data_IF_854507440077
#
_entry.id   IF_854507440077
#
_cell.length_a   1.000
_cell.length_b   1.000
_cell.length_c   1.000
_cell.angle_alpha   90.00
_cell.angle_beta   90.00
_cell.angle_gamma   90.00
#
_symmetry.space_group_name_H-M   'P 1'
#
loop_
_entity.id
_entity.type
_entity.pdbx_description
1 polymer ?
#
# COMPACT_ATOMS: atom_id res chain seq x y z
N UNK A 1 -58.58 1.90 -16.15
CA UNK A 1 -58.89 0.31 -15.49
C UNK A 1 -57.58 0.31 -14.52
N UNK A 2 -57.66 0.89 -13.52
CA UNK A 2 -56.65 0.82 -12.45
C UNK A 2 -56.76 -0.34 -11.40
N UNK A 3 -55.72 -1.06 -11.44
CA UNK A 3 -55.93 -2.32 -10.59
C UNK A 3 -55.20 -2.13 -9.02
N UNK A 4 -56.25 -2.08 -8.18
CA UNK A 4 -55.38 -2.05 -7.11
C UNK A 4 -53.95 -2.49 -6.54
N UNK A 5 -53.57 -2.65 -5.83
CA UNK A 5 -52.29 -3.04 -4.85
C UNK A 5 -52.47 -3.96 -3.95
N UNK A 6 -52.23 -5.23 -4.02
CA UNK A 6 -52.47 -6.26 -2.78
C UNK A 6 -51.99 -5.92 -1.51
N UNK A 7 -52.12 -5.85 -0.32
CA UNK A 7 -51.78 -5.35 0.82
C UNK A 7 -50.70 -6.18 1.50
N UNK A 8 -49.81 -6.32 1.96
CA UNK A 8 -48.26 -6.34 2.47
C UNK A 8 -48.80 -8.04 3.58
N UNK A 9 -48.25 -8.95 3.46
CA UNK A 9 -48.62 -9.87 4.34
C UNK A 9 -47.92 -9.72 6.07
N UNK A 10 -48.93 -9.75 6.85
CA UNK A 10 -48.14 -9.64 8.20
C UNK A 10 -47.66 -10.68 8.95
N UNK A 11 -46.25 -10.02 9.00
CA UNK A 11 -45.22 -11.30 9.78
C UNK A 11 -46.11 -11.84 10.82
N UNK A 12 -46.60 -12.86 10.98
CA UNK A 12 -47.40 -13.20 12.21
C UNK A 12 -45.92 -14.03 13.31
N UNK A 13 -45.74 -13.48 14.49
CA UNK A 13 -44.63 -13.46 15.40
C UNK A 13 -45.23 -14.99 15.68
N UNK A 14 -43.96 -15.91 15.81
CA UNK A 14 -44.49 -17.16 16.82
C UNK A 14 -42.89 -17.65 17.39
N UNK A 15 -42.85 -18.05 18.56
CA UNK A 15 -41.44 -17.97 19.20
C UNK A 15 -40.99 -19.62 19.18
N UNK A 16 -39.93 -19.33 18.45
CA UNK A 16 -39.24 -20.72 18.09
C UNK A 16 -37.80 -20.23 18.06
N UNK A 17 -36.78 -19.85 19.06
CA UNK A 17 -35.64 -20.53 19.52
C UNK A 17 -35.26 -21.41 18.86
N UNK A 18 -34.99 -21.68 17.16
CA UNK A 18 -33.60 -22.76 17.30
C UNK A 18 -32.11 -21.81 16.58
N UNK A 19 -31.56 -22.19 17.40
CA UNK A 19 -30.17 -22.27 17.31
C UNK A 19 -29.63 -21.25 15.94
N UNK A 20 -28.91 -20.32 15.99
CA UNK A 20 -28.32 -19.71 14.93
C UNK A 20 -26.95 -20.59 14.07
N UNK A 21 -27.20 -21.73 13.81
CA UNK A 21 -26.05 -22.86 13.27
C UNK A 21 -26.67 -23.08 12.07
N UNK A 22 -27.65 -22.97 11.77
CA UNK A 22 -28.61 -23.23 10.55
C UNK A 22 -28.91 -22.31 9.56
N UNK A 23 -28.54 -20.86 9.79
CA UNK A 23 -28.66 -19.85 8.46
C UNK A 23 -27.95 -20.59 7.29
N UNK A 24 -28.85 -21.20 6.41
CA UNK A 24 -28.23 -21.29 5.03
C UNK A 24 -27.09 -20.98 4.49
N UNK A 25 -25.33 -21.13 4.64
CA UNK A 25 -24.48 -20.18 4.20
C UNK A 25 -24.35 -19.51 2.50
N UNK A 26 -25.15 -18.75 2.39
CA UNK A 26 -24.54 -17.91 1.35
C UNK A 26 -23.56 -18.67 0.15
N UNK A 27 -24.18 -19.72 -0.67
CA UNK A 27 -23.37 -20.19 -1.63
C UNK A 27 -22.82 -19.31 -2.99
N UNK A 28 -22.18 -18.87 -3.23
CA UNK A 28 -21.50 -17.88 -4.12
C UNK A 28 -21.44 -18.79 -5.77
N UNK A 29 -21.40 -20.08 -5.69
CA UNK A 29 -21.59 -21.37 -6.97
C UNK A 29 -22.06 -22.36 -6.65
N UNK A 30 -22.94 -22.68 -7.15
CA UNK A 30 -23.72 -24.42 -7.27
C UNK A 30 -22.82 -25.05 -7.40
N UNK A 31 -23.33 -26.15 -7.24
CA UNK A 31 -22.26 -27.57 -7.93
C UNK A 31 -22.46 -27.60 -9.17
N UNK A 32 -22.16 -28.36 -10.02
CA UNK A 32 -22.31 -28.62 -11.50
C UNK A 32 -23.24 -30.09 -11.59
N UNK A 33 -24.23 -30.19 -10.88
CA UNK A 33 -25.36 -31.08 -11.06
C UNK A 33 -26.16 -29.99 -11.31
N UNK A 34 -26.16 -29.53 -10.14
CA UNK A 34 -27.40 -28.27 -9.61
C UNK A 34 -27.51 -27.44 -10.45
N UNK A 35 -26.34 -26.90 -11.57
CA UNK A 35 -26.40 -25.92 -12.47
C UNK A 35 -26.82 -26.22 -13.63
N UNK A 36 -26.21 -27.66 -14.17
CA UNK A 36 -26.99 -28.50 -15.24
C UNK A 36 -28.53 -28.73 -15.12
N UNK A 37 -29.17 -28.98 -13.68
CA UNK A 37 -30.25 -28.98 -13.56
C UNK A 37 -31.25 -27.76 -13.61
N UNK A 38 -30.42 -26.91 -13.65
CA UNK A 38 -30.97 -25.14 -13.03
C UNK A 38 -31.71 -25.39 -11.48
N UNK A 39 -31.58 -26.15 -10.91
CA UNK A 39 -32.42 -26.53 -9.62
C UNK A 39 -31.07 -25.84 -8.18
N UNK A 40 -31.93 -25.25 -6.95
CA UNK A 40 -31.12 -24.56 -5.81
C UNK A 40 -30.27 -25.15 -5.45
N UNK A 41 -29.27 -25.22 -5.24
CA UNK A 41 -28.41 -25.33 -4.68
C UNK A 41 -28.08 -25.28 -3.31
N UNK A 42 -28.32 -26.14 -2.54
CA UNK A 42 -27.80 -25.76 -1.08
C UNK A 42 -26.64 -25.63 -0.18
N UNK A 43 -25.66 -25.77 -0.78
CA UNK A 43 -24.28 -26.05 -0.53
C UNK A 43 -23.51 -27.01 0.09
N UNK A 44 -22.36 -27.49 0.96
CA UNK A 44 -22.32 -28.39 1.19
C UNK A 44 -21.53 -29.62 0.24
N UNK A 45 -21.09 -30.84 0.69
CA UNK A 45 -20.46 -31.63 0.13
C UNK A 45 -20.69 -33.30 0.48
N UNK A 46 -21.56 -33.74 -0.59
CA UNK A 46 -22.40 -33.82 -0.86
C UNK A 46 -23.38 -32.18 -1.01
N UNK A 47 -24.43 -31.43 -1.85
CA UNK A 47 -25.41 -30.69 -1.66
C UNK A 47 -26.72 -31.83 -0.77
N UNK A 48 -27.52 -30.91 -0.86
CA UNK A 48 -29.38 -31.83 -0.24
C UNK A 48 -29.82 -32.42 -1.19
N UNK A 49 -29.63 -31.26 -3.10
CA UNK A 49 -30.43 -31.98 -3.90
C UNK A 49 -29.71 -33.45 -4.45
N UNK A 50 -27.98 -32.84 -4.29
CA UNK A 50 -27.49 -34.03 -4.61
C UNK A 50 -27.42 -34.78 -4.25
N UNK A 51 -27.58 -35.07 -3.09
CA UNK A 51 -27.63 -36.36 -1.74
C UNK A 51 -28.86 -37.07 -2.04
N UNK A 52 -29.79 -36.24 -2.30
CA UNK A 52 -31.75 -36.68 -2.50
C UNK A 52 -31.57 -37.57 -3.68
N UNK A 53 -30.59 -37.42 -4.87
CA UNK A 53 -30.78 -37.68 -6.12
C UNK A 53 -29.66 -39.00 -6.22
N UNK A 54 -29.10 -39.07 -5.32
CA UNK A 54 -27.89 -39.84 -5.17
C UNK A 54 -26.55 -39.60 -6.51
N UNK A 55 -26.64 -38.40 -7.08
CA UNK A 55 -25.91 -37.65 -7.81
C UNK A 55 -24.65 -37.04 -7.61
N UNK A 56 -23.71 -37.30 -8.66
CA UNK A 56 -22.10 -36.90 -8.06
C UNK A 56 -22.41 -35.06 -7.95
N UNK A 57 -21.56 -35.00 -6.92
CA UNK A 57 -22.17 -33.55 -6.39
C UNK A 57 -20.48 -33.12 -6.34
N UNK A 58 -19.97 -32.37 -7.59
CA UNK A 58 -18.66 -31.50 -7.71
C UNK A 58 -19.07 -30.22 -7.95
N UNK A 59 -18.07 -29.64 -7.47
CA UNK A 59 -18.04 -27.90 -7.41
C UNK A 59 -17.21 -27.87 -8.46
N UNK A 60 -17.06 -26.93 -9.61
CA UNK A 60 -15.80 -26.78 -10.59
C UNK A 60 -15.81 -25.24 -9.75
N UNK A 61 -14.56 -25.05 -9.30
CA UNK A 61 -14.10 -23.56 -9.21
C UNK A 61 -13.40 -22.74 -10.02
N UNK A 62 -13.21 -23.23 -11.53
CA UNK A 62 -12.66 -22.21 -12.43
C UNK A 62 -13.81 -22.59 -13.55
N UNK A 63 -15.28 -23.13 -13.40
CA UNK A 63 -16.13 -22.59 -14.10
C UNK A 63 -17.12 -21.30 -13.36
N UNK A 64 -16.14 -20.46 -11.82
CA UNK A 64 -16.85 -19.68 -11.65
C UNK A 64 -16.34 -18.10 -12.63
N UNK A 65 -16.88 -18.13 -14.04
CA UNK A 65 -16.21 -17.34 -14.80
C UNK A 65 -16.43 -15.34 -14.34
N UNK A 66 -17.34 -15.66 -13.41
CA UNK A 66 -17.31 -14.23 -12.93
C UNK A 66 -16.50 -14.01 -11.43
N UNK A 67 -16.06 -14.72 -10.87
CA UNK A 67 -14.67 -14.53 -10.00
C UNK A 67 -13.51 -13.98 -10.60
N UNK A 68 -12.99 -14.63 -11.92
CA UNK A 68 -11.99 -15.13 -12.14
C UNK A 68 -11.79 -13.70 -13.27
N UNK A 69 -13.27 -13.23 -13.61
CA UNK A 69 -13.59 -11.33 -14.36
C UNK A 69 -13.23 -10.16 -13.28
N UNK A 70 -13.52 -10.57 -11.92
CA UNK A 70 -13.45 -10.02 -10.89
C UNK A 70 -11.91 -9.90 -10.62
N UNK A 71 -11.37 -10.74 -10.18
CA UNK A 71 -10.02 -10.87 -9.70
C UNK A 71 -9.48 -10.03 -10.94
N UNK A 72 -9.90 -10.86 -12.26
CA UNK A 72 -8.53 -9.94 -13.20
C UNK A 72 -8.76 -8.50 -13.46
N UNK A 73 -9.78 -7.79 -13.50
CA UNK A 73 -10.04 -6.33 -13.31
C UNK A 73 -9.61 -5.99 -12.06
N UNK A 74 -9.55 -6.34 -10.92
CA UNK A 74 -8.67 -6.28 -9.65
C UNK A 74 -7.39 -6.21 -9.93
N UNK A 75 -6.97 -7.01 -10.83
CA UNK A 75 -5.29 -7.04 -10.73
C UNK A 75 -4.64 -6.51 -11.71
N UNK A 76 -5.81 -5.86 -13.20
CA UNK A 76 -5.29 -4.91 -13.69
C UNK A 76 -5.51 -3.38 -12.86
N UNK A 77 -6.35 -3.30 -11.96
CA UNK A 77 -6.73 -1.76 -11.56
C UNK A 77 -5.64 -1.80 -10.57
N UNK A 78 -5.06 -2.75 -9.74
CA UNK A 78 -3.50 -2.80 -8.87
C UNK A 78 -2.04 -2.33 -9.57
N UNK A 79 -2.08 -3.02 -10.91
CA UNK A 79 -1.12 -2.81 -11.98
C UNK A 79 -0.82 -1.29 -12.40
N UNK A 80 -2.01 -1.02 -13.11
CA UNK A 80 -2.23 0.33 -13.51
C UNK A 80 -1.97 1.40 -11.87
N UNK A 81 -2.39 0.98 -11.19
CA UNK A 81 -2.37 1.85 -9.76
C UNK A 81 -0.89 1.68 -9.55
N UNK A 82 0.02 1.01 -9.92
CA UNK A 82 1.12 0.45 -9.56
C UNK A 82 2.17 1.04 -10.14
N UNK A 83 1.53 1.62 -12.00
CA UNK A 83 2.41 1.93 -12.81
C UNK A 83 2.41 3.89 -12.50
N UNK A 84 1.19 4.22 -11.83
CA UNK A 84 0.90 5.63 -11.44
C UNK A 84 1.92 6.12 -10.37
N UNK A 85 2.12 5.28 -9.66
CA UNK A 85 2.58 5.50 -8.13
C UNK A 85 4.52 5.37 -8.59
N UNK A 86 4.42 4.21 -9.47
CA UNK A 86 5.92 4.53 -9.92
C UNK A 86 6.19 5.70 -10.85
N UNK A 87 5.63 6.66 -11.62
CA UNK A 87 5.42 7.63 -12.60
C UNK A 87 5.15 9.02 -11.10
N UNK A 88 5.29 9.13 -10.04
CA UNK A 88 4.74 10.07 -9.10
C UNK A 88 6.07 9.89 -8.68
N UNK A 89 6.85 8.39 -7.81
CA UNK A 89 8.29 8.55 -7.26
C UNK A 89 8.93 9.12 -8.34
N UNK A 90 8.86 9.14 -9.48
CA UNK A 90 10.10 9.74 -10.56
C UNK A 90 10.07 10.78 -10.73
N UNK A 91 9.09 11.52 -10.65
CA UNK A 91 8.64 12.66 -10.54
C UNK A 91 9.15 13.48 -8.80
N UNK A 92 8.65 13.16 -8.10
CA UNK A 92 9.44 13.41 -6.47
C UNK A 92 10.52 13.25 -6.27
N UNK A 93 11.41 11.63 -6.70
CA UNK A 93 12.46 11.62 -6.30
C UNK A 93 13.55 12.50 -7.45
N UNK A 94 12.89 12.71 -8.81
CA UNK A 94 13.73 13.48 -9.58
C UNK A 94 13.87 15.23 -9.09
N UNK A 95 12.77 15.52 -8.29
CA UNK A 95 12.63 16.51 -8.23
C UNK A 95 14.03 16.92 -6.78
N UNK A 96 13.53 16.17 -5.39
CA UNK A 96 14.56 16.10 -4.64
C UNK A 96 15.69 15.67 -5.38
N UNK A 97 16.23 14.65 -5.84
CA UNK A 97 17.33 14.70 -6.37
C UNK A 97 18.15 15.48 -7.21
N UNK A 98 17.39 16.08 -7.54
CA UNK A 98 17.87 17.44 -8.71
C UNK A 98 18.14 19.07 -7.61
N UNK A 99 17.50 18.84 -6.51
CA UNK A 99 17.82 19.96 -5.54
C UNK A 99 19.09 19.61 -5.00
N UNK A 100 19.26 18.14 -4.43
CA UNK A 100 20.34 17.55 -3.91
C UNK A 100 21.75 17.47 -4.37
N UNK A 101 22.09 17.32 -5.71
CA UNK A 101 22.83 17.05 -7.02
C UNK A 101 22.74 17.79 -7.85
N UNK A 102 21.83 18.39 -8.50
CA UNK A 102 22.19 18.77 -9.61
C UNK A 102 22.49 20.61 -10.13
N UNK A 103 23.14 21.08 -9.41
CA UNK A 103 24.30 22.17 -8.88
C UNK A 103 23.20 23.29 -9.28
N UNK A 104 23.52 24.77 -9.19
CA UNK A 104 22.78 25.11 -9.13
C UNK A 104 22.10 26.12 -10.15
N UNK A 105 22.69 25.82 -11.78
CA UNK A 105 22.03 25.36 -13.18
C UNK A 105 20.50 24.81 -13.19
N UNK A 106 21.04 23.50 -12.68
CA UNK A 106 19.99 22.64 -12.76
C UNK A 106 18.77 22.89 -11.77
N UNK A 107 18.86 23.19 -10.72
CA UNK A 107 17.87 23.91 -9.70
C UNK A 107 17.19 24.95 -10.15
N UNK A 108 17.42 25.78 -10.53
CA UNK A 108 17.65 27.02 -11.34
C UNK A 108 16.02 26.53 -12.68
N UNK A 109 16.89 25.66 -13.12
CA UNK A 109 15.60 25.37 -14.22
C UNK A 109 14.61 24.67 -13.87
N UNK A 110 14.50 23.75 -13.28
CA UNK A 110 13.72 23.37 -12.38
C UNK A 110 12.62 23.97 -12.06
N UNK A 111 13.27 24.95 -10.92
CA UNK A 111 11.96 26.19 -10.64
C UNK A 111 12.07 27.22 -11.27
N UNK A 112 12.58 27.96 -12.57
CA UNK A 112 11.90 28.26 -13.57
C UNK A 112 10.12 27.40 -14.03
N UNK A 113 10.75 25.73 -14.76
CA UNK A 113 10.16 25.30 -15.16
C UNK A 113 8.82 24.90 -13.97
N UNK A 114 9.26 24.67 -12.80
CA UNK A 114 8.03 24.54 -11.95
C UNK A 114 7.08 26.11 -11.83
N UNK A 115 7.58 27.48 -12.31
CA UNK A 115 6.85 28.24 -12.12
C UNK A 115 6.05 29.34 -13.74
N UNK A 116 6.49 28.29 -14.15
CA UNK A 116 5.86 28.30 -15.78
C UNK A 116 4.71 27.66 -15.93
N UNK A 117 4.06 27.54 -14.78
CA UNK A 117 2.73 26.61 -14.65
C UNK A 117 2.34 25.41 -15.85
N UNK A 118 3.97 24.67 -16.28
CA UNK A 118 3.63 23.57 -17.30
C UNK A 118 2.87 22.63 -16.42
N UNK A 119 2.16 21.59 -17.23
CA UNK A 119 1.72 20.19 -16.99
C UNK A 119 2.78 19.29 -15.90
N UNK A 120 2.24 18.34 -15.28
CA UNK A 120 2.63 17.38 -14.35
C UNK A 120 3.30 16.48 -15.78
N UNK A 121 3.26 16.38 -16.84
CA UNK A 121 3.32 15.34 -17.62
C UNK A 121 4.84 15.83 -18.21
N UNK A 122 4.88 17.50 -18.67
CA UNK A 122 6.26 18.04 -18.81
C UNK A 122 7.61 18.33 -17.70
N UNK A 123 7.03 18.45 -16.19
CA UNK A 123 7.97 18.83 -15.17
C UNK A 123 8.22 16.93 -15.23
N UNK A 124 7.63 16.42 -15.34
CA UNK A 124 8.29 14.99 -15.27
C UNK A 124 9.24 14.52 -16.39
N UNK A 125 8.77 14.79 -17.86
CA UNK A 125 9.71 15.02 -18.36
C UNK A 125 11.15 15.63 -18.61
N UNK A 126 11.03 16.94 -17.83
CA UNK A 126 12.11 17.96 -17.74
C UNK A 126 13.34 17.05 -16.31
N UNK A 127 12.58 16.49 -15.52
CA UNK A 127 13.10 15.59 -14.50
C UNK A 127 13.57 14.36 -14.38
N UNK A 128 13.08 14.05 -15.71
CA UNK A 128 13.92 12.37 -15.86
C UNK A 128 14.83 12.91 -16.54
N UNK A 129 15.43 13.81 -18.15
CA UNK A 129 16.15 14.43 -18.55
C UNK A 129 16.85 14.83 -17.74
N UNK A 130 16.78 15.43 -16.52
CA UNK A 130 17.91 15.93 -15.73
C UNK A 130 18.48 14.71 -14.73
N UNK A 131 17.85 13.75 -14.66
CA UNK A 131 18.35 12.53 -14.13
C UNK A 131 18.93 11.88 -14.57
N UNK A 132 18.86 11.43 -16.21
CA UNK A 132 19.61 10.82 -17.16
C UNK A 132 21.01 11.41 -17.76
N UNK A 133 20.82 12.77 -17.34
CA UNK A 133 21.84 13.50 -18.71
C UNK A 133 23.06 13.97 -16.96
N UNK A 134 22.90 13.68 -15.45
CA UNK A 134 23.73 14.07 -14.61
C UNK A 134 23.41 12.69 -13.74
N UNK A 135 25.14 11.84 -13.85
CA UNK A 135 24.77 11.05 -12.98
C UNK A 135 24.99 11.10 -11.21
N UNK A 136 25.21 12.69 -10.79
CA UNK A 136 25.02 12.69 -9.31
C UNK A 136 23.66 12.79 -9.02
N UNK A 137 22.58 13.60 -9.79
CA UNK A 137 21.41 13.52 -9.78
C UNK A 137 20.73 11.93 -9.73
N UNK A 138 20.66 11.28 -10.63
CA UNK A 138 20.65 9.80 -10.81
C UNK A 138 21.43 8.94 -9.23
N UNK A 139 22.93 9.04 -9.65
CA UNK A 139 22.80 8.53 -7.72
C UNK A 139 22.21 8.98 -6.62
N UNK A 140 21.62 10.06 -6.36
CA UNK A 140 20.86 10.79 -5.62
C UNK A 140 19.98 10.04 -5.72
N UNK A 141 19.03 9.70 -6.87
CA UNK A 141 17.62 9.34 -6.63
C UNK A 141 17.70 8.23 -6.43
N UNK A 142 18.53 7.10 -6.87
CA UNK A 142 18.68 5.95 -6.71
C UNK A 142 18.86 5.38 -5.07
N UNK A 143 19.80 6.80 -3.74
CA UNK A 143 19.55 6.09 -3.08
C UNK A 143 18.14 6.76 -2.12
N UNK A 144 17.33 7.50 -2.88
CA UNK A 144 15.73 7.97 -2.21
C UNK A 144 14.80 6.67 -1.68
N UNK A 145 14.80 6.95 -0.08
CA UNK A 145 13.88 6.20 0.04
C UNK A 145 12.73 6.12 0.13
N UNK A 146 11.50 5.88 -0.54
CA UNK A 146 10.13 5.95 -0.60
C UNK A 146 9.22 5.30 0.10
N UNK A 147 9.83 5.05 1.60
CA UNK A 147 8.78 4.33 2.56
C UNK A 147 8.70 5.44 3.39
N UNK A 148 7.37 6.18 3.26
CA UNK A 148 6.65 7.11 4.27
C UNK A 148 5.94 5.96 5.25
N UNK A 149 6.80 5.49 6.35
CA UNK A 149 6.36 5.12 8.10
C UNK A 149 5.32 6.40 8.05
N UNK A 150 4.24 6.22 8.40
CA UNK A 150 3.26 7.19 8.98
C UNK A 150 3.80 8.34 10.18
N UNK A 151 5.18 8.33 10.27
CA UNK A 151 5.96 9.23 11.31
C UNK A 151 5.53 10.29 12.21
N UNK A 152 6.12 11.12 13.29
CA UNK A 152 4.79 11.71 13.98
C UNK A 152 4.81 13.22 13.02
N UNK A 153 3.63 13.73 13.17
CA UNK A 153 3.07 15.31 12.60
C UNK A 153 4.51 15.89 13.08
N UNK A 154 4.92 16.47 12.15
CA UNK A 154 5.83 17.81 12.29
C UNK A 154 4.68 18.60 13.51
N UNK A 155 5.58 19.07 14.10
CA UNK A 155 4.89 20.24 14.96
C UNK A 155 4.77 21.56 14.15
N UNK A 156 3.65 22.16 14.34
CA UNK A 156 2.88 22.89 14.14
C UNK A 156 3.99 24.40 13.72
N UNK A 157 4.20 25.23 12.86
CA UNK A 157 5.48 26.12 12.79
C UNK A 157 5.03 27.19 13.69
N UNK A 158 3.81 27.48 14.52
CA UNK A 158 3.51 28.15 15.41
C UNK A 158 4.49 27.10 16.80
N UNK A 159 4.70 25.91 16.96
CA UNK A 159 5.22 25.34 17.77
C UNK A 159 6.88 25.30 18.14
N UNK A 160 7.12 25.68 16.69
CA UNK A 160 8.76 26.43 16.72
C UNK A 160 9.16 27.78 17.36
N UNK A 161 7.91 28.53 17.52
CA UNK A 161 8.24 29.50 17.75
C UNK A 161 8.39 30.28 18.93
N UNK A 162 8.53 29.02 20.04
CA UNK A 162 8.49 29.35 21.54
C UNK A 162 9.91 29.85 21.86
N UNK A 163 10.71 31.11 21.49
CA UNK A 163 12.13 31.29 21.99
C UNK A 163 11.70 31.97 23.08
N UNK A 164 12.41 31.06 24.67
CA UNK A 164 12.46 32.07 25.76
C UNK A 164 13.64 32.53 25.15
N UNK A 165 13.58 33.96 25.10
CA UNK A 165 14.69 34.98 25.24
C UNK A 165 15.32 34.88 26.71
N UNK A 166 16.60 34.68 26.85
CA UNK A 166 17.53 35.08 28.10
C UNK A 166 18.98 35.02 27.37
N UNK A 167 19.65 35.97 26.55
CA UNK A 167 20.90 35.41 26.34
C UNK A 167 21.37 36.85 26.53
N UNK A 168 21.49 37.54 27.70
CA UNK A 168 21.96 38.21 28.68
C UNK A 168 23.77 38.06 28.38
N UNK A 169 24.31 39.71 28.18
CA UNK A 169 26.04 39.07 28.02
C UNK A 169 27.05 39.37 29.30
N UNK A 170 27.60 38.36 29.41
CA UNK A 170 28.80 38.69 30.63
C UNK A 170 29.65 37.87 29.75
N UNK A 171 30.12 39.11 29.48
CA UNK A 171 32.05 38.82 29.12
C UNK A 171 32.64 38.70 30.91
N UNK A 172 33.74 37.63 30.28
CA UNK A 172 35.05 37.77 31.06
C UNK A 172 35.81 36.47 31.07
N UNK A 173 36.57 35.60 29.76
CA UNK A 173 37.93 36.18 29.97
C UNK A 173 38.85 35.19 31.28
N UNK A 174 39.72 34.64 30.33
CA UNK A 174 41.03 33.90 31.04
C UNK A 174 41.03 32.60 32.35
N UNK A 175 41.98 31.60 31.59
CA UNK A 175 43.24 30.77 32.66
C UNK A 175 42.99 29.22 32.20
N UNK A 176 43.07 28.76 31.50
CA UNK A 176 44.97 28.26 31.69
C UNK A 176 44.17 26.63 32.33
N UNK A 177 44.59 25.38 31.34
CA UNK A 177 45.59 24.44 31.20
C UNK A 177 45.79 23.83 32.37
N UNK A 178 45.56 22.45 32.24
CA UNK A 178 46.61 20.92 32.29
C UNK A 178 45.21 19.66 32.45
N UNK A 179 46.20 19.14 31.74
CA UNK A 179 45.98 17.39 31.56
C UNK A 179 45.50 16.67 32.31
N UNK A 180 45.19 15.60 31.92
CA UNK A 180 45.97 13.99 31.64
C UNK A 180 44.64 13.09 31.62
N UNK A 181 45.29 12.36 30.64
CA UNK A 181 45.54 11.26 30.20
C UNK A 181 44.31 9.57 30.20
N UNK A 182 44.44 9.35 29.30
CA UNK A 182 44.20 7.56 29.23
C UNK A 182 42.69 7.00 29.25
N UNK A 183 42.88 6.64 27.49
CA UNK A 183 42.55 4.94 27.12
C UNK A 183 41.41 4.24 27.67
N UNK A 184 41.12 3.56 26.95
CA UNK A 184 40.70 2.40 26.47
C UNK A 184 39.90 2.19 24.73
N UNK A 185 40.61 1.28 24.14
CA UNK A 185 40.22 0.85 22.72
C UNK A 185 39.39 -0.32 23.07
N UNK A 186 38.35 0.27 22.23
CA UNK A 186 36.98 -1.07 22.15
C UNK A 186 37.15 -1.88 20.76
N UNK A 187 37.51 -3.10 20.92
CA UNK A 187 38.01 -3.95 19.57
C UNK A 187 36.69 -4.66 18.98
N UNK A 188 36.24 -4.56 17.82
CA UNK A 188 34.76 -5.33 17.13
C UNK A 188 35.97 -6.35 16.31
N UNK A 189 35.41 -7.78 16.50
CA UNK A 189 36.13 -8.81 15.50
C UNK A 189 34.58 -9.36 15.50
N UNK A 190 33.48 -9.43 14.64
CA UNK A 190 33.37 -10.11 12.91
C UNK A 190 33.92 -11.80 13.55
N UNK A 191 32.07 -12.42 13.21
CA UNK A 191 31.93 -13.76 12.63
C UNK A 191 30.55 -14.05 12.60
N UNK A 192 29.92 -14.33 10.92
CA UNK A 192 28.83 -14.46 11.09
C UNK A 192 29.00 -16.31 10.54
N UNK A 193 27.37 -16.85 10.40
CA UNK A 193 27.86 -18.39 10.25
C UNK A 193 26.25 -18.25 9.84
N UNK A 194 25.83 -17.81 8.41
CA UNK A 194 24.38 -18.94 7.68
C UNK A 194 25.03 -20.89 7.43
N UNK A 195 24.54 -21.24 6.78
CA UNK A 195 23.11 -21.31 6.38
C UNK A 195 22.59 -22.61 6.53
N UNK A 196 21.05 -22.99 6.13
CA UNK A 196 20.85 -24.10 5.46
C UNK A 196 19.51 -25.20 6.27
N UNK A 197 18.31 -24.60 4.95
CA UNK A 197 17.69 -25.17 3.97
C UNK A 197 16.62 -26.62 4.53
N UNK A 198 15.29 -26.09 4.31
CA UNK A 198 14.66 -27.35 3.77
C UNK A 198 13.30 -26.88 3.46
N UNK A 199 12.72 -27.22 2.51
CA UNK A 199 11.98 -27.38 1.49
C UNK A 199 10.96 -28.16 1.02
N UNK A 200 9.99 -28.84 1.50
CA UNK A 200 9.72 -30.29 1.08
C UNK A 200 8.24 -29.90 0.51
N UNK A 201 8.04 -30.59 -0.72
CA UNK A 201 6.86 -30.05 -1.56
C UNK A 201 6.81 -31.47 -2.43
N UNK A 202 5.49 -32.57 -1.87
CA UNK A 202 5.06 -33.32 -2.55
C UNK A 202 3.79 -32.83 -3.32
#
# INVERSE_FOLDING_TARGET
MSQPLAPRPTQADGPYELSSSQRPRKISTACGACKQRKTKCTGGNPCEACATRRSLCVYDATSDQRRKIANQRNVQELADKQLDLEKHQQLLGGIIATIRAGGFSATEDLVRVIRSDVDLSQLAAHVRNECRANMAIQQAFEKIDFVIDGGPELPSPTQLQVMPGDLGPKENSLGSEVDSDTSSANMHSSSGKKPRMDRQIS
#
